data_IF_217081396566
#
_entry.id   IF_217081396566
#
_cell.length_a   1.000
_cell.length_b   1.000
_cell.length_c   1.000
_cell.angle_alpha   90.00
_cell.angle_beta   90.00
_cell.angle_gamma   90.00
#
_symmetry.space_group_name_H-M   'P 1'
#
loop_
_entity.id
_entity.type
_entity.pdbx_description
1 polymer ?
#
# COMPACT_ATOMS: atom_id res chain seq x y z
N UNK A 1 -15.86 8.91 17.89
CA UNK A 1 -15.20 7.79 17.47
C UNK A 1 -15.54 7.80 16.48
N UNK A 2 -14.09 7.87 15.47
CA UNK A 2 -14.07 7.41 13.80
C UNK A 2 -14.49 6.31 13.79
N UNK A 3 -15.37 6.52 12.09
CA UNK A 3 -16.09 5.68 11.84
C UNK A 3 -15.07 4.12 11.14
N UNK A 4 -15.49 3.04 11.56
CA UNK A 4 -14.53 1.82 11.09
C UNK A 4 -14.54 2.05 10.02
N UNK A 5 -13.41 2.54 9.39
CA UNK A 5 -13.38 2.37 7.72
C UNK A 5 -12.75 0.77 7.33
N UNK A 6 -13.43 0.83 6.45
CA UNK A 6 -13.07 -0.70 5.51
C UNK A 6 -11.78 -0.86 4.81
N UNK A 7 -10.88 -1.68 4.88
CA UNK A 7 -9.38 -2.11 4.53
C UNK A 7 -9.78 -2.23 2.99
N UNK A 8 -9.34 -1.67 1.83
CA UNK A 8 -9.21 -1.96 0.57
C UNK A 8 -8.54 -3.05 -0.06
N UNK A 9 -6.47 -2.22 0.49
CA UNK A 9 -5.70 -2.77 0.08
C UNK A 9 -4.64 -2.56 1.42
N UNK A 10 -3.78 -3.69 1.52
CA UNK A 10 -2.16 -3.64 2.18
C UNK A 10 -0.91 -2.89 1.00
N UNK A 11 -0.30 -1.91 1.80
CA UNK A 11 0.73 -1.88 1.18
C UNK A 11 2.44 -2.26 1.46
N UNK A 12 3.27 -2.08 0.41
CA UNK A 12 4.73 -2.69 1.15
C UNK A 12 5.21 -1.54 0.80
N UNK A 13 6.54 -0.71 1.39
CA UNK A 13 6.97 0.50 0.65
C UNK A 13 8.42 0.11 1.51
N UNK A 14 9.67 -0.11 0.71
CA UNK A 14 10.95 -0.33 0.96
C UNK A 14 11.70 1.10 -0.03
N UNK A 15 12.82 1.56 0.93
CA UNK A 15 13.49 2.52 0.42
C UNK A 15 15.01 1.77 0.91
N UNK A 16 15.61 2.05 0.05
CA UNK A 16 16.62 1.77 -0.28
C UNK A 16 18.20 2.58 0.48
N UNK A 17 19.31 2.03 0.36
CA UNK A 17 20.37 3.19 0.41
C UNK A 17 20.84 3.92 0.39
N UNK A 18 20.30 4.02 -1.28
CA UNK A 18 20.36 5.03 -2.54
C UNK A 18 19.19 6.34 -2.30
N UNK A 19 18.45 5.99 -1.50
CA UNK A 19 17.44 6.77 -1.17
C UNK A 19 16.37 6.97 -2.27
N UNK A 20 16.41 5.46 -3.15
CA UNK A 20 15.72 5.46 -4.19
C UNK A 20 14.69 4.08 -3.41
N UNK A 21 12.92 4.42 -3.94
CA UNK A 21 11.96 3.08 -3.01
C UNK A 21 11.48 2.75 -4.13
N UNK A 22 10.57 1.30 -3.35
CA UNK A 22 9.85 0.82 -4.46
C UNK A 22 8.68 0.97 -3.73
N UNK A 23 7.49 0.61 -4.10
CA UNK A 23 6.09 0.92 -3.07
C UNK A 23 5.47 -0.89 -4.19
N UNK A 24 4.97 -2.08 -3.65
CA UNK A 24 3.69 -2.51 -3.71
C UNK A 24 2.79 -2.75 -2.71
N UNK A 25 1.46 -2.76 -3.76
CA UNK A 25 0.42 -2.87 -3.00
C UNK A 25 -0.48 -4.23 -3.59
N UNK A 26 -1.12 -4.73 -2.56
CA UNK A 26 -2.31 -5.64 -3.08
C UNK A 26 -3.50 -5.73 -2.89
N UNK A 27 -4.92 -5.71 -2.97
CA UNK A 27 -6.05 -5.81 -2.65
C UNK A 27 -6.77 -7.11 -2.57
N UNK A 28 -7.78 -7.41 -1.54
CA UNK A 28 -8.07 -8.70 -0.84
C UNK A 28 -7.57 -9.95 -0.08
N UNK A 29 -6.00 -9.10 0.54
CA UNK A 29 -5.17 -9.51 1.29
C UNK A 29 -5.56 -8.46 2.52
N UNK A 30 -5.86 -9.16 3.95
CA UNK A 30 -5.83 -9.36 5.43
C UNK A 30 -4.47 -7.93 5.92
N UNK A 31 -4.45 -7.02 6.68
CA UNK A 31 -3.27 -6.41 6.96
C UNK A 31 -2.61 -7.46 8.38
N UNK A 32 -2.16 -8.46 8.07
CA UNK A 32 -1.38 -9.58 8.81
C UNK A 32 0.17 -9.52 7.94
N UNK A 33 0.89 -10.41 8.90
CA UNK A 33 2.50 -10.37 9.18
C UNK A 33 3.12 -11.41 8.13
N UNK A 34 2.02 -12.11 7.72
CA UNK A 34 1.89 -13.29 6.40
C UNK A 34 1.73 -12.66 5.10
N UNK A 35 0.75 -11.76 4.89
CA UNK A 35 0.69 -11.26 3.69
C UNK A 35 1.86 -9.87 3.40
N UNK A 36 1.89 -9.32 4.54
CA UNK A 36 3.18 -8.28 4.41
C UNK A 36 4.61 -8.81 4.10
N UNK A 37 4.79 -10.42 4.71
CA UNK A 37 5.66 -11.34 4.26
C UNK A 37 5.80 -11.16 2.88
N UNK A 38 5.08 -11.50 1.88
CA UNK A 38 5.11 -11.77 0.57
C UNK A 38 5.18 -10.77 -0.13
N UNK A 39 4.51 -9.49 0.15
CA UNK A 39 4.77 -8.16 -0.13
C UNK A 39 6.37 -7.70 -0.51
N UNK A 40 6.81 -8.41 0.59
CA UNK A 40 8.23 -7.86 1.17
C UNK A 40 9.17 -9.00 0.62
N UNK A 41 8.67 -9.56 0.15
CA UNK A 41 9.94 -10.97 -0.47
C UNK A 41 9.37 -10.52 -2.06
N UNK A 42 7.95 -10.56 -2.33
CA UNK A 42 8.20 -9.56 -4.22
C UNK A 42 8.81 -8.07 -4.11
N UNK A 43 8.62 -7.12 -3.08
CA UNK A 43 9.56 -6.15 -3.15
C UNK A 43 10.76 -5.98 -3.21
N UNK A 44 10.87 -7.18 -2.58
CA UNK A 44 13.08 -6.81 -2.42
C UNK A 44 13.42 -7.71 -3.51
N UNK A 45 12.94 -8.94 -4.56
CA UNK A 45 13.07 -9.41 -5.77
C UNK A 45 13.74 -8.72 -6.67
N UNK A 46 12.38 -7.44 -6.98
CA UNK A 46 12.78 -6.31 -7.82
C UNK A 46 13.89 -5.94 -7.77
N UNK A 47 14.89 -5.94 -6.87
CA UNK A 47 16.04 -5.01 -6.98
C UNK A 47 17.41 -5.53 -6.24
N UNK A 48 16.92 -6.42 -5.19
CA UNK A 48 18.28 -6.96 -4.21
C UNK A 48 18.71 -5.85 -3.51
N UNK A 49 18.58 -4.77 -3.39
CA UNK A 49 19.41 -3.87 -3.01
C UNK A 49 19.43 -3.27 -1.24
N UNK A 50 20.34 -2.96 -0.93
CA UNK A 50 20.24 -3.05 0.83
C UNK A 50 19.52 -2.07 1.01
N UNK A 51 18.48 -2.30 2.17
CA UNK A 51 17.15 -1.52 2.30
C UNK A 51 17.40 -0.89 3.44
N UNK A 52 17.00 0.51 3.93
CA UNK A 52 17.22 1.04 4.69
C UNK A 52 16.24 1.08 5.83
N UNK A 53 14.74 1.44 5.39
CA UNK A 53 13.49 1.61 5.99
C UNK A 53 12.46 1.23 4.74
N UNK A 54 11.88 -0.07 6.03
CA UNK A 54 10.49 -0.75 5.61
C UNK A 54 9.12 0.13 5.87
N UNK A 55 8.09 0.55 5.17
CA UNK A 55 6.91 0.79 5.40
C UNK A 55 6.23 -0.29 5.33
N UNK A 56 5.42 -0.12 5.83
CA UNK A 56 3.84 -1.30 5.71
C UNK A 56 2.39 -0.33 6.05
N UNK A 57 1.28 -0.83 5.71
CA UNK A 57 0.24 -0.06 5.64
C UNK A 57 -0.95 -0.47 4.97
N UNK A 58 -1.95 0.62 5.08
CA UNK A 58 -3.68 0.16 4.72
C UNK A 58 -3.80 1.52 4.02
N UNK A 59 -4.69 0.81 2.72
CA UNK A 59 -5.49 1.93 2.17
C UNK A 59 -7.16 1.94 2.42
N UNK A 60 -7.81 2.57 2.83
CA UNK A 60 -9.23 2.68 3.19
C UNK A 60 -9.72 2.91 1.78
N UNK A 61 -10.95 2.51 2.03
CA UNK A 61 -12.07 2.61 1.00
C UNK A 61 -11.99 4.05 1.10
N UNK A 62 -12.51 4.44 0.28
CA UNK A 62 -12.64 6.18 -0.06
C UNK A 62 -14.26 6.29 0.68
N UNK A 63 -14.35 7.62 1.26
CA UNK A 63 -16.24 8.04 1.90
C UNK A 63 -17.05 7.92 0.10
N UNK A 64 -17.65 7.59 0.20
CA UNK A 64 -18.62 8.29 -0.73
C UNK A 64 -18.91 9.73 -0.87
N UNK A 65 -18.44 10.56 -1.28
CA UNK A 65 -18.12 11.90 -1.95
C UNK A 65 -19.19 11.78 -2.88
N UNK A 66 -20.25 12.24 -3.28
CA UNK A 66 -21.12 12.75 -4.37
C UNK A 66 -20.19 13.04 -5.59
N UNK A 67 -20.00 11.96 -6.05
CA UNK A 67 -19.19 12.05 -7.68
C UNK A 67 -20.19 12.81 -8.36
N UNK A 68 -20.35 14.09 -8.00
CA UNK A 68 -21.08 15.24 -9.34
C UNK A 68 -19.82 14.89 -10.64
N UNK A 69 -20.80 14.38 -11.47
CA UNK A 69 -20.54 14.19 -12.86
C UNK A 69 -20.46 15.13 -13.58
N UNK A 70 -19.22 15.85 -14.54
CA UNK A 70 -19.16 17.35 -14.33
C UNK A 70 -19.81 17.48 -15.73
N UNK A 71 -20.69 18.25 -16.19
CA UNK A 71 -20.98 18.78 -17.92
C UNK A 71 -19.86 18.47 -18.89
N UNK A 72 -20.05 18.32 -19.86
CA UNK A 72 -19.20 18.47 -20.79
C UNK A 72 -19.04 19.62 -22.01
N UNK A 73 -19.39 20.44 -20.91
CA UNK A 73 -19.43 21.53 -21.99
C UNK A 73 -18.05 22.48 -21.77
#
# INVERSE_FOLDING_TARGET
KEPTRRITKIFLKLKFSDFTRTTIERAGLLPNLESYGQLLQEAFSRTGKKVRLIGIGVRFAEIDQEVAQLPLL
#
